data_IF_663405642547
#
_entry.id   IF_663405642547
#
_cell.length_a   1.000
_cell.length_b   1.000
_cell.length_c   1.000
_cell.angle_alpha   90.00
_cell.angle_beta   90.00
_cell.angle_gamma   90.00
#
_symmetry.space_group_name_H-M   'P 1'
#
loop_
_entity.id
_entity.type
_entity.pdbx_description
1 polymer ?
#
# COMPACT_ATOMS: atom_id res chain seq x y z
N UNK A 1 -5.60 8.88 -20.97
CA UNK A 1 -6.19 8.38 -19.73
C UNK A 1 -5.34 7.82 -18.61
N UNK A 2 -4.96 8.45 -17.42
CA UNK A 2 -4.35 7.37 -16.11
C UNK A 2 -5.09 6.42 -16.10
N UNK A 3 -5.06 5.26 -16.22
CA UNK A 3 -5.70 3.73 -15.73
C UNK A 3 -6.02 3.97 -14.35
N UNK A 4 -6.05 4.61 -12.96
CA UNK A 4 -6.53 4.90 -12.01
C UNK A 4 -8.19 5.71 -12.50
N UNK A 5 -8.05 6.34 -13.39
CA UNK A 5 -9.37 6.61 -13.88
C UNK A 5 -10.62 5.25 -13.69
N UNK A 6 -10.02 3.70 -14.33
CA UNK A 6 -10.84 2.41 -13.88
C UNK A 6 -10.99 2.62 -12.69
N UNK A 7 -10.88 2.98 -11.46
CA UNK A 7 -10.75 2.66 -10.09
C UNK A 7 -12.28 2.99 -9.73
N UNK A 8 -12.67 1.97 -8.48
CA UNK A 8 -14.26 3.13 -8.13
C UNK A 8 -13.85 4.74 -7.52
N UNK A 9 -15.63 5.48 -7.99
CA UNK A 9 -14.98 6.86 -7.64
C UNK A 9 -14.68 6.83 -6.52
N UNK A 10 -15.14 6.38 -5.12
CA UNK A 10 -14.62 6.47 -3.68
C UNK A 10 -12.89 6.37 -3.72
N UNK A 11 -12.50 5.33 -4.20
CA UNK A 11 -10.68 5.24 -3.80
C UNK A 11 -10.31 6.20 -5.02
N UNK A 12 -10.58 6.94 -6.07
CA UNK A 12 -9.97 8.06 -6.55
C UNK A 12 -10.38 9.07 -6.27
N UNK A 13 -11.27 9.23 -5.36
CA UNK A 13 -11.16 10.64 -4.77
C UNK A 13 -10.39 10.68 -3.39
N UNK A 14 -10.58 9.59 -2.68
CA UNK A 14 -9.37 9.10 -1.94
C UNK A 14 -7.96 9.34 -1.78
N UNK A 15 -7.07 8.78 -3.05
CA UNK A 15 -6.01 9.28 -4.05
C UNK A 15 -5.96 10.45 -3.92
N UNK A 16 -6.95 11.23 -4.68
CA UNK A 16 -6.61 12.25 -5.37
C UNK A 16 -6.38 13.93 -3.76
N UNK A 17 -7.19 13.47 -2.83
CA UNK A 17 -7.34 14.02 -1.46
C UNK A 17 -6.33 13.54 -0.71
N UNK A 18 -5.61 12.80 -0.85
CA UNK A 18 -4.11 12.32 -0.15
C UNK A 18 -4.56 11.60 1.24
N UNK A 19 -5.95 10.73 1.50
CA UNK A 19 -6.85 10.24 2.17
C UNK A 19 -6.73 8.57 2.08
N UNK A 20 -6.40 8.24 1.01
CA UNK A 20 -6.22 6.68 0.78
C UNK A 20 -5.67 5.83 2.47
N UNK A 21 -6.76 4.77 2.92
CA UNK A 21 -6.44 3.50 3.59
C UNK A 21 -6.49 2.68 3.24
N UNK A 22 -5.17 1.57 3.04
CA UNK A 22 -5.20 0.56 2.80
C UNK A 22 -4.79 -0.50 3.46
N UNK A 23 -5.53 -1.51 3.61
CA UNK A 23 -5.55 -2.50 4.63
C UNK A 23 -4.93 -3.49 4.38
N UNK A 24 -3.71 -3.84 5.10
CA UNK A 24 -3.11 -5.62 4.23
C UNK A 24 -3.07 -6.64 4.88
N UNK A 25 -4.11 -7.74 4.67
CA UNK A 25 -4.21 -8.79 5.09
C UNK A 25 -2.67 -9.61 5.10
N UNK A 26 -1.67 -9.42 4.16
CA UNK A 26 -0.45 -9.92 3.94
C UNK A 26 -0.59 -10.77 2.51
N UNK A 27 0.54 -10.55 1.55
CA UNK A 27 0.52 -11.57 0.20
C UNK A 27 0.38 -13.47 0.31
N UNK A 28 1.27 -13.44 1.78
CA UNK A 28 1.07 -14.90 2.23
C UNK A 28 0.17 -15.60 2.96
N UNK A 29 -0.79 -14.33 3.33
CA UNK A 29 -2.06 -15.28 3.98
C UNK A 29 -3.37 -15.71 3.19
N UNK A 30 -3.17 -17.01 3.29
CA UNK A 30 -4.06 -17.81 2.22
C UNK A 30 -5.49 -18.19 2.94
N UNK A 31 -5.47 -18.22 4.61
CA UNK A 31 -6.28 -18.55 5.46
C UNK A 31 -7.49 -17.57 5.37
N UNK A 32 -8.92 -18.05 4.27
CA UNK A 32 -9.97 -17.52 4.14
C UNK A 32 -10.29 -16.65 5.36
N UNK A 33 -10.41 -17.78 6.71
CA UNK A 33 -11.51 -17.11 7.77
C UNK A 33 -10.46 -15.73 8.09
N UNK A 34 -9.26 -15.76 7.96
CA UNK A 34 -8.47 -14.94 8.79
C UNK A 34 -8.47 -13.49 7.36
N UNK A 35 -8.59 -14.01 6.38
CA UNK A 35 -8.71 -12.79 5.11
C UNK A 35 -10.11 -11.89 5.22
N UNK A 36 -10.96 -12.96 5.33
CA UNK A 36 -12.43 -12.65 4.99
C UNK A 36 -12.62 -11.37 6.57
N UNK A 37 -12.53 -11.63 7.93
CA UNK A 37 -12.23 -11.38 8.87
C UNK A 37 -11.65 -9.60 9.17
N UNK A 38 -10.44 -10.06 8.52
CA UNK A 38 -9.72 -8.38 8.38
C UNK A 38 -10.66 -7.82 7.71
N UNK A 39 -10.47 -8.20 5.94
CA UNK A 39 -11.48 -7.68 5.23
C UNK A 39 -13.06 -6.85 5.74
N UNK A 40 -13.70 -7.48 6.37
CA UNK A 40 -14.77 -6.81 7.87
C UNK A 40 -14.18 -6.03 8.50
N UNK A 41 -13.55 -6.34 9.35
CA UNK A 41 -12.98 -5.23 10.19
C UNK A 41 -12.55 -3.62 9.20
N UNK A 42 -11.32 -3.79 8.04
CA UNK A 42 -11.75 -2.85 7.03
C UNK A 42 -12.54 -1.99 6.65
N UNK A 43 -13.47 -2.80 6.03
CA UNK A 43 -15.09 -2.14 6.17
C UNK A 43 -15.33 -1.41 6.82
N UNK A 44 -15.92 -2.28 8.07
CA UNK A 44 -16.60 -1.74 9.31
C UNK A 44 -15.29 -0.36 10.05
N UNK A 45 -14.44 -0.45 9.53
CA UNK A 45 -13.31 0.86 10.75
C UNK A 45 -13.26 2.09 9.13
N UNK A 46 -13.55 1.72 8.29
CA UNK A 46 -13.60 2.69 7.16
C UNK A 46 -12.78 2.86 6.27
N UNK A 47 -11.62 1.86 6.08
CA UNK A 47 -10.74 1.72 5.03
C UNK A 47 -11.54 1.75 3.82
N UNK A 48 -10.80 2.20 2.49
CA UNK A 48 -10.99 2.83 0.98
C UNK A 48 -10.33 1.35 0.54
N UNK A 49 -9.29 0.42 0.78
CA UNK A 49 -9.10 -0.55 -0.24
C UNK A 49 -8.55 -1.79 0.70
N UNK A 50 -9.16 -3.21 0.75
CA UNK A 50 -8.18 -3.62 1.34
C UNK A 50 -7.42 -4.77 0.11
N UNK A 51 -6.05 -5.15 0.61
CA UNK A 51 -4.60 -5.79 0.43
C UNK A 51 -4.85 -7.21 0.87
N UNK A 52 -4.93 -7.87 0.02
CA UNK A 52 -4.96 -9.58 0.09
C UNK A 52 -3.99 -10.81 -0.89
N UNK A 53 -3.49 -11.68 -0.12
CA UNK A 53 -3.11 -12.55 -1.00
C UNK A 53 -3.64 -12.85 -2.92
N UNK A 54 -3.15 -13.03 -3.40
CA UNK A 54 -3.19 -12.65 -4.98
C UNK A 54 -3.56 -14.36 -5.31
N UNK A 55 -4.81 -14.61 -4.58
CA UNK A 55 -5.80 -16.24 -5.07
C UNK A 55 -7.36 -15.94 -5.87
N UNK A 56 -7.93 -16.06 -6.25
CA UNK A 56 -9.16 -15.84 -7.06
C UNK A 56 -10.41 -16.39 -6.19
N UNK A 57 -9.77 -16.98 -5.32
CA UNK A 57 -10.93 -17.91 -4.25
C UNK A 57 -11.26 -16.82 -3.26
N UNK A 58 -10.08 -16.23 -2.77
CA UNK A 58 -9.80 -15.26 -1.73
C UNK A 58 -10.63 -14.12 -2.42
N UNK A 59 -10.63 -13.47 -3.67
CA UNK A 59 -11.05 -12.34 -3.81
C UNK A 59 -12.52 -12.75 -3.88
N UNK A 60 -13.09 -14.05 -4.19
CA UNK A 60 -14.99 -13.90 -4.31
C UNK A 60 -14.94 -13.99 -3.31
N UNK A 61 -14.54 -14.49 -2.21
CA UNK A 61 -15.29 -14.49 -0.79
C UNK A 61 -15.40 -13.07 -0.10
N UNK A 62 -13.96 -12.50 -0.55
CA UNK A 62 -14.17 -11.07 0.30
C UNK A 62 -15.04 -9.89 -0.25
N UNK A 63 -15.40 -10.10 -2.06
CA UNK A 63 -16.30 -9.76 -2.72
C UNK A 63 -17.38 -9.75 -2.19
N UNK A 64 -17.96 -11.15 -1.68
CA UNK A 64 -19.28 -11.54 -1.46
C UNK A 64 -19.43 -10.92 0.15
N UNK A 65 -18.34 -11.25 1.22
CA UNK A 65 -18.40 -10.24 2.11
C UNK A 65 -18.36 -9.18 3.03
N UNK A 66 -17.57 -8.15 1.47
CA UNK A 66 -17.27 -6.87 1.97
C UNK A 66 -17.66 -6.31 0.21
N UNK A 67 -19.25 -6.16 -0.21
CA UNK A 67 -19.18 -5.33 -1.80
C UNK A 67 -18.80 -4.72 -1.97
N UNK A 68 -18.26 -3.69 -1.04
CA UNK A 68 -18.48 -2.06 -1.35
C UNK A 68 -17.05 -1.96 -1.07
N UNK A 69 -16.30 -2.71 -0.51
CA UNK A 69 -14.58 -2.40 -0.16
C UNK A 69 -14.27 -2.87 -1.63
N UNK A 70 -13.56 -2.01 -2.27
CA UNK A 70 -12.27 -2.87 -3.28
C UNK A 70 -11.31 -3.47 -3.04
N UNK A 71 -11.10 -4.35 -3.91
CA UNK A 71 -9.39 -5.84 -3.46
C UNK A 71 -8.62 -5.30 -3.99
N UNK A 72 -7.37 -4.52 -3.48
CA UNK A 72 -5.71 -5.08 -4.66
C UNK A 72 -6.02 -6.37 -3.97
N UNK A 73 -5.16 -7.13 -4.88
CA UNK A 73 -4.25 -8.49 -4.86
C UNK A 73 -2.79 -7.91 -4.75
N UNK A 74 -1.80 -8.69 -3.97
CA UNK A 74 -0.40 -8.75 -4.02
C UNK A 74 0.35 -9.86 -4.30
N UNK A 75 1.21 -10.08 -5.04
CA UNK A 75 2.04 -11.39 -5.58
C UNK A 75 3.35 -10.77 -6.65
N UNK A 76 4.50 -11.66 -6.32
CA UNK A 76 5.75 -11.40 -6.76
C UNK A 76 5.70 -12.55 -8.02
N UNK A 77 4.81 -12.93 -8.06
CA UNK A 77 4.93 -14.12 -9.53
C UNK A 77 3.71 -13.43 -10.09
N UNK A 78 3.78 -12.78 -11.94
CA UNK A 78 2.95 -11.97 -12.21
C UNK A 78 1.84 -12.65 -13.12
N UNK A 79 2.02 -14.24 -13.35
CA UNK A 79 0.99 -15.14 -13.95
C UNK A 79 -0.06 -15.35 -13.11
N UNK A 80 -0.12 -14.74 -11.75
CA UNK A 80 -1.25 -15.15 -10.89
C UNK A 80 -2.11 -14.10 -11.00
N UNK A 81 -1.98 -12.50 -11.28
CA UNK A 81 -2.79 -11.87 -11.64
C UNK A 81 -3.98 -11.76 -12.21
N UNK A 82 -3.98 -12.42 -13.74
CA UNK A 82 -4.69 -11.95 -14.66
C UNK A 82 -6.23 -13.14 -14.00
N UNK A 83 -6.21 -14.29 -13.32
CA UNK A 83 -7.11 -15.36 -12.54
C UNK A 83 -7.48 -14.29 -11.71
N UNK A 84 -6.95 -13.48 -10.88
CA UNK A 84 -7.69 -12.85 -9.54
C UNK A 84 -8.51 -11.36 -9.92
N UNK A 85 -8.20 -10.38 -11.14
CA UNK A 85 -8.26 -9.64 -11.69
C UNK A 85 -10.06 -10.12 -12.31
N UNK A 86 -9.95 -11.28 -13.14
CA UNK A 86 -11.02 -12.14 -13.48
C UNK A 86 -12.24 -12.41 -12.40
N UNK A 87 -11.63 -12.69 -11.26
CA UNK A 87 -12.45 -12.70 -9.90
C UNK A 87 -12.87 -11.80 -9.38
N UNK A 88 -12.54 -10.20 -9.52
CA UNK A 88 -12.60 -8.75 -9.25
C UNK A 88 -12.40 -7.97 -8.23
N UNK A 89 -10.62 -8.52 -8.99
CA UNK A 89 -9.48 -7.72 -8.00
C UNK A 89 -9.94 -6.26 -8.96
N UNK A 90 -9.64 -4.75 -8.08
CA UNK A 90 -9.80 -3.86 -8.77
C UNK A 90 -8.69 -3.09 -9.32
N UNK A 91 -7.69 -3.92 -8.42
CA UNK A 91 -6.27 -3.27 -8.80
C UNK A 91 -5.00 -4.73 -8.29
N UNK A 92 -4.01 -4.89 -9.15
CA UNK A 92 -3.10 -5.11 -8.33
C UNK A 92 -1.62 -4.96 -8.22
N UNK A 93 -1.06 -5.48 -7.03
CA UNK A 93 0.10 -5.12 -6.46
C UNK A 93 1.45 -6.01 -6.60
N UNK A 94 2.90 -5.63 -7.19
CA UNK A 94 3.90 -6.43 -6.64
C UNK A 94 4.54 -5.68 -5.77
N UNK A 95 5.02 -6.66 -4.91
CA UNK A 95 5.38 -6.42 -3.85
C UNK A 95 4.80 -7.01 -2.36
N UNK A 96 4.78 -5.95 -1.35
CA UNK A 96 5.30 -6.49 0.11
C UNK A 96 6.15 -7.39 0.38
N UNK A 97 7.39 -6.81 -0.36
CA UNK A 97 8.41 -7.77 -0.39
C UNK A 97 9.40 -8.37 1.47
N UNK A 98 8.77 -7.58 2.26
CA UNK A 98 8.47 -7.76 3.52
C UNK A 98 8.68 -9.00 4.19
N UNK A 99 7.48 -9.54 3.19
CA UNK A 99 7.36 -11.43 3.87
C UNK A 99 8.42 -12.25 3.64
N UNK A 100 9.30 -11.99 2.43
CA UNK A 100 10.30 -12.56 2.05
C UNK A 100 11.65 -12.71 2.65
N UNK A 101 11.89 -11.51 3.30
CA UNK A 101 13.03 -11.14 3.42
C UNK A 101 13.82 -12.15 4.62
N UNK A 102 12.99 -12.46 5.54
CA UNK A 102 13.07 -13.63 6.69
C UNK A 102 13.56 -14.66 6.35
N UNK A 103 13.28 -15.23 4.77
CA UNK A 103 13.28 -16.26 4.26
C UNK A 103 14.61 -16.17 3.76
N UNK A 104 15.24 -15.20 3.32
CA UNK A 104 16.58 -14.87 2.87
C UNK A 104 16.75 -14.63 1.13
N UNK A 105 14.89 -14.22 0.63
CA UNK A 105 14.84 -13.79 -0.52
C UNK A 105 14.79 -11.91 -0.69
N UNK A 106 15.49 -11.36 -1.53
CA UNK A 106 15.84 -10.04 -1.66
C UNK A 106 15.33 -9.48 -2.85
N UNK A 107 15.10 -8.62 -3.11
CA UNK A 107 14.59 -8.23 -4.85
C UNK A 107 15.45 -7.15 -4.57
N UNK A 108 16.12 -7.39 -6.39
CA UNK A 108 16.52 -6.09 -6.55
C UNK A 108 16.20 -5.01 -7.34
N UNK A 109 16.45 -4.03 -7.73
CA UNK A 109 16.15 -2.96 -8.69
C UNK A 109 15.27 -3.41 -10.16
N UNK A 110 16.00 -3.86 -10.78
CA UNK A 110 16.26 -4.68 -12.22
C UNK A 110 14.92 -5.85 -11.98
N UNK A 111 15.00 -6.84 -11.42
CA UNK A 111 13.70 -7.57 -11.05
C UNK A 111 12.84 -6.99 -11.13
N UNK A 112 12.42 -6.19 -9.92
CA UNK A 112 11.35 -5.24 -9.74
C UNK A 112 10.58 -4.70 -10.76
N UNK A 113 11.87 -3.69 -11.49
CA UNK A 113 11.24 -3.75 -13.34
C UNK A 113 11.17 -4.39 -14.46
N UNK A 114 11.72 -5.68 -13.97
CA UNK A 114 11.25 -6.91 -15.05
C UNK A 114 10.02 -7.43 -14.41
N UNK A 115 9.53 -7.50 -13.06
CA UNK A 115 8.26 -7.99 -12.86
C UNK A 115 7.14 -6.77 -12.91
N UNK A 116 7.74 -5.83 -13.44
CA UNK A 116 6.78 -4.82 -13.38
C UNK A 116 6.24 -4.45 -14.81
N UNK A 117 7.45 -4.57 -16.05
CA UNK A 117 7.04 -4.67 -17.73
C UNK A 117 6.48 -6.53 -17.87
N UNK A 118 6.62 -7.07 -17.03
CA UNK A 118 5.53 -8.13 -17.12
C UNK A 118 4.10 -8.21 -16.95
N UNK A 119 4.08 -7.53 -15.95
CA UNK A 119 2.62 -7.20 -15.28
C UNK A 119 1.43 -6.77 -16.14
N UNK A 120 2.49 -5.46 -16.70
CA UNK A 120 1.87 -4.63 -17.59
C UNK A 120 1.84 -4.76 -18.60
N UNK A 121 2.52 -6.03 -19.14
CA UNK A 121 2.07 -7.24 -20.42
C UNK A 121 1.08 -7.92 -20.55
N UNK A 122 0.83 -8.62 -19.41
CA UNK A 122 -0.45 -9.43 -18.91
C UNK A 122 -1.33 -8.33 -18.66
N UNK A 123 -1.39 -7.31 -18.45
CA UNK A 123 -2.67 -6.41 -17.65
C UNK A 123 -2.48 -5.07 -17.92
N UNK A 124 -2.50 -4.39 -19.29
CA UNK A 124 -2.56 -3.40 -19.84
C UNK A 124 -3.55 -2.00 -19.22
N UNK A 125 -4.31 -2.59 -19.01
CA UNK A 125 -5.27 -1.77 -18.50
C UNK A 125 -5.67 -1.52 -16.84
N UNK A 126 -5.22 -2.54 -16.04
CA UNK A 126 -5.57 -2.95 -15.08
C UNK A 126 -4.43 -2.01 -14.08
N UNK A 127 -5.34 -1.22 -12.67
CA UNK A 127 -4.41 -0.44 -12.16
C UNK A 127 -2.81 -1.36 -11.18
N UNK A 128 -1.71 -0.85 -11.46
CA UNK A 128 -0.97 -1.59 -10.93
C UNK A 128 -0.26 -0.62 -9.75
N UNK A 129 -0.52 -1.33 -8.75
CA UNK A 129 0.63 -0.67 -7.38
C UNK A 129 2.27 -1.60 -7.55
N UNK A 130 2.95 -0.36 -7.45
CA UNK A 130 4.69 -1.66 -7.49
C UNK A 130 5.02 -1.16 -5.74
N UNK A 131 5.93 -1.91 -5.09
CA UNK A 131 6.64 -1.70 -4.07
C UNK A 131 8.11 -1.45 -4.11
N UNK A 132 8.64 -0.31 -3.59
CA UNK A 132 9.93 -0.26 -3.65
C UNK A 132 10.72 -0.84 -2.76
N UNK A 133 11.82 -1.70 -3.08
CA UNK A 133 12.45 -2.78 -1.53
C UNK A 133 13.46 -1.38 -0.59
N UNK A 134 12.73 -1.74 0.26
CA UNK A 134 13.72 -1.01 1.35
C UNK A 134 15.18 -1.49 1.48
N UNK A 135 15.44 -2.61 1.90
CA UNK A 135 16.74 -3.16 1.55
C UNK A 135 17.76 -2.43 0.44
N UNK A 136 17.38 -2.06 -0.49
CA UNK A 136 17.93 -0.47 -1.45
C UNK A 136 17.94 0.94 -0.71
N UNK A 137 19.43 1.29 -0.82
CA UNK A 137 19.73 2.86 -0.66
C UNK A 137 18.32 3.30 -1.10
N UNK A 138 18.58 4.68 -0.39
CA UNK A 138 17.55 5.41 -0.66
C UNK A 138 17.51 6.14 -1.57
N UNK A 139 18.62 6.56 -2.32
CA UNK A 139 19.28 6.76 -4.02
C UNK A 139 18.49 6.23 -4.74
N UNK A 140 18.92 4.63 -4.65
CA UNK A 140 18.34 3.55 -5.52
C UNK A 140 17.11 3.58 -5.94
N UNK A 141 16.52 3.77 -4.22
CA UNK A 141 14.62 4.02 -4.42
C UNK A 141 14.16 4.55 -4.90
N UNK A 142 15.00 6.20 -5.28
CA UNK A 142 14.21 7.14 -5.71
C UNK A 142 14.53 6.86 -7.08
N UNK A 143 15.95 5.94 -7.45
CA UNK A 143 16.04 6.17 -8.52
C UNK A 143 15.17 4.93 -9.37
N UNK A 144 14.35 3.80 -8.75
CA UNK A 144 13.32 2.89 -9.08
C UNK A 144 12.02 3.32 -9.26
N UNK A 145 11.65 4.00 -8.41
CA UNK A 145 10.41 4.05 -8.28
C UNK A 145 10.41 5.75 -9.76
N UNK A 146 11.30 6.56 -9.99
CA UNK A 146 11.54 6.81 -11.34
C UNK A 146 11.37 6.29 -12.65
N UNK A 147 12.14 4.94 -12.65
CA UNK A 147 12.09 4.02 -13.67
C UNK A 147 10.82 3.14 -13.93
N UNK A 148 9.81 2.94 -12.67
CA UNK A 148 8.82 2.56 -12.47
C UNK A 148 7.62 3.10 -13.16
N UNK A 149 7.54 4.35 -13.23
CA UNK A 149 6.82 5.52 -14.12
C UNK A 149 6.95 4.81 -15.86
N UNK A 150 7.73 4.91 -15.78
CA UNK A 150 8.57 4.56 -17.57
C UNK A 150 7.44 2.78 -17.40
N UNK A 151 8.33 1.92 -16.59
CA UNK A 151 8.20 0.39 -16.93
C UNK A 151 6.37 0.08 -16.37
N UNK A 152 5.69 1.51 -16.17
CA UNK A 152 4.28 0.96 -16.28
C UNK A 152 3.26 1.02 -15.05
N UNK A 153 3.95 1.41 -13.61
CA UNK A 153 3.30 1.53 -12.15
C UNK A 153 2.03 2.59 -12.81
N UNK A 154 1.51 2.28 -12.16
CA UNK A 154 0.11 3.45 -11.89
C UNK A 154 0.20 4.34 -10.46
N UNK A 155 0.66 3.92 -9.19
CA UNK A 155 0.88 3.56 -7.74
C UNK A 155 2.36 3.36 -7.62
N UNK A 156 3.20 3.74 -6.54
CA UNK A 156 4.10 3.24 -5.73
C UNK A 156 4.29 3.57 -4.39
N UNK A 157 4.65 2.15 -4.12
CA UNK A 157 4.64 1.85 -2.84
C UNK A 157 5.49 1.67 -2.15
N UNK A 158 5.46 2.02 -0.70
CA UNK A 158 7.23 1.81 0.66
C UNK A 158 6.81 0.93 1.14
N UNK A 159 7.95 0.33 2.07
CA UNK A 159 7.94 -0.99 2.86
C UNK A 159 9.02 -0.22 4.12
N UNK A 160 9.51 -1.08 5.24
CA UNK A 160 10.55 -0.31 5.83
C UNK A 160 10.50 -1.10 7.24
N UNK A 161 8.67 -0.76 7.72
CA UNK A 161 9.15 -0.87 9.05
C UNK A 161 8.73 -2.20 9.64
N UNK A 162 8.71 -2.95 8.76
CA UNK A 162 9.14 -4.95 8.95
C UNK A 162 10.20 -5.50 10.26
N UNK A 163 11.33 -4.66 9.27
CA UNK A 163 12.79 -4.51 9.20
C UNK A 163 13.11 -3.77 10.70
N UNK A 164 12.47 -2.88 10.44
CA UNK A 164 13.06 -2.07 11.83
C UNK A 164 12.31 -2.45 13.04
N UNK A 165 13.73 -1.67 13.94
CA UNK A 165 13.98 -2.53 15.25
C UNK A 165 13.80 -1.21 16.17
N UNK A 166 12.78 -1.18 16.75
CA UNK A 166 12.67 0.52 17.25
C UNK A 166 13.31 0.03 18.81
N UNK A 167 14.35 0.72 19.57
CA UNK A 167 15.00 1.22 20.98
C UNK A 167 13.70 1.35 21.49
N UNK A 168 13.61 2.29 21.64
CA UNK A 168 12.19 3.06 22.49
C UNK A 168 10.42 2.26 22.77
N UNK A 169 10.48 2.63 24.04
CA UNK A 169 8.92 1.81 24.20
C UNK A 169 8.15 3.57 23.64
N UNK A 170 6.80 3.36 23.92
CA UNK A 170 5.44 4.00 23.29
C UNK A 170 5.61 4.95 21.99
N UNK A 171 5.05 6.39 22.08
CA UNK A 171 5.24 6.73 21.10
C UNK A 171 6.10 6.96 20.03
N UNK A 172 7.93 7.12 20.81
CA UNK A 172 8.92 7.29 20.20
C UNK A 172 8.88 5.88 19.34
N UNK A 173 9.03 4.96 20.00
CA UNK A 173 9.38 3.58 19.39
C UNK A 173 8.34 3.24 18.01
N UNK A 174 6.79 3.73 17.85
CA UNK A 174 6.51 3.67 16.84
C UNK A 174 7.03 4.67 15.56
N UNK A 175 7.56 5.76 16.23
CA UNK A 175 8.08 6.87 15.38
C UNK A 175 9.29 5.76 14.11
N UNK A 176 10.35 5.31 15.68
CA UNK A 176 11.38 4.76 15.23
C UNK A 176 10.91 3.56 13.91
N UNK A 177 9.96 2.79 14.47
CA UNK A 177 9.26 1.93 13.73
C UNK A 177 8.85 2.09 12.19
N UNK A 178 8.04 3.50 12.00
CA UNK A 178 7.87 4.09 11.03
C UNK A 178 9.15 4.82 10.06
N UNK A 179 10.22 5.15 10.89
CA UNK A 179 11.49 5.67 10.11
C UNK A 179 11.57 5.54 8.84
N UNK A 180 12.02 4.62 7.72
CA UNK A 180 11.85 3.81 7.37
C UNK A 180 11.51 4.01 5.56
N UNK A 181 10.33 3.37 6.70
CA UNK A 181 9.35 4.12 5.41
C UNK A 181 8.79 5.68 5.30
N UNK A 182 8.61 6.14 6.46
CA UNK A 182 8.48 7.75 5.70
C UNK A 182 9.45 8.40 5.63
N UNK A 183 11.02 8.33 5.53
CA UNK A 183 12.14 8.81 4.67
C UNK A 183 12.12 8.40 3.12
N UNK A 184 11.64 6.93 2.80
CA UNK A 184 10.95 6.68 1.56
C UNK A 184 10.53 7.08 0.99
N UNK A 185 8.77 7.34 1.51
CA UNK A 185 8.19 8.22 1.01
C UNK A 185 8.41 9.55 1.04
N UNK A 186 9.05 9.96 1.76
CA UNK A 186 9.76 11.72 1.30
C UNK A 186 10.76 11.96 -0.42
N UNK A 187 11.79 11.00 -0.10
CA UNK A 187 12.93 10.66 -1.26
C UNK A 187 11.74 10.24 -2.51
N UNK A 188 11.31 9.41 -2.37
CA UNK A 188 10.15 9.06 -3.67
C UNK A 188 9.41 10.11 -4.17
N UNK A 189 7.97 10.90 -3.08
CA UNK A 189 7.68 11.26 -3.44
C UNK A 189 8.78 12.89 -4.30
N UNK A 190 9.55 13.51 -3.66
CA UNK A 190 10.28 14.41 -4.03
C UNK A 190 10.50 13.98 -5.95
N UNK A 191 11.74 12.94 -5.71
CA UNK A 191 12.03 12.39 -7.06
C UNK A 191 10.96 12.38 -8.10
N UNK A 192 9.82 12.12 -7.73
CA UNK A 192 8.79 11.92 -9.10
C UNK A 192 8.07 13.15 -9.29
N UNK A 193 8.39 14.09 -7.92
CA UNK A 193 7.95 15.74 -8.38
C UNK A 193 8.94 16.16 -9.56
N UNK A 194 9.86 15.89 -9.28
CA UNK A 194 10.94 16.20 -9.72
C UNK A 194 11.11 15.88 -11.59
N UNK A 195 11.09 14.57 -11.66
CA UNK A 195 11.31 13.99 -13.06
C UNK A 195 9.87 13.84 -13.97
N UNK A 196 8.60 14.22 -13.25
CA UNK A 196 7.28 13.62 -13.77
C UNK A 196 6.77 14.94 -13.99
N UNK A 197 6.21 15.27 -14.67
CA UNK A 197 5.66 16.47 -15.13
C UNK A 197 3.86 16.21 -14.33
N UNK A 198 3.47 14.62 -14.29
CA UNK A 198 2.12 13.85 -13.41
C UNK A 198 2.78 13.11 -12.32
N UNK A 199 3.11 13.06 -11.58
CA UNK A 199 3.96 12.27 -10.59
C UNK A 199 2.60 11.53 -9.88
N UNK A 200 3.25 9.93 -10.42
CA UNK A 200 2.54 8.93 -9.67
C UNK A 200 2.23 8.97 -8.44
N UNK A 201 0.73 8.80 -7.37
CA UNK A 201 0.67 8.65 -6.08
C UNK A 201 1.28 7.74 -5.43
N UNK A 202 2.38 7.68 -4.07
CA UNK A 202 3.08 7.46 -2.94
C UNK A 202 2.37 6.90 -2.09
N UNK A 203 2.02 5.58 -2.23
CA UNK A 203 1.29 5.16 -0.78
C UNK A 203 2.46 4.58 0.41
N UNK A 204 2.27 5.23 1.53
CA UNK A 204 3.58 4.80 2.58
C UNK A 204 3.07 3.83 3.22
N UNK A 205 3.92 2.56 3.24
CA UNK A 205 3.31 1.31 4.13
C UNK A 205 4.19 0.84 4.98
N UNK A 206 4.04 -0.04 5.70
CA UNK A 206 4.85 -0.85 6.67
C UNK A 206 5.24 0.07 7.48
N UNK A 207 5.01 -0.42 9.02
CA UNK A 207 5.09 0.09 10.49
C UNK A 207 4.48 1.01 10.67
N UNK A 208 3.18 1.68 10.20
CA UNK A 208 2.60 3.05 10.15
C UNK A 208 1.77 2.29 11.78
N UNK A 209 1.37 3.45 12.29
CA UNK A 209 0.02 3.73 13.18
C UNK A 209 -0.29 4.86 13.33
N UNK A 210 -1.83 5.12 14.02
CA UNK A 210 -1.86 6.67 13.91
C UNK A 210 -1.24 7.55 14.25
N UNK A 211 -0.44 7.60 15.14
CA UNK A 211 0.70 7.95 15.68
C UNK A 211 1.30 8.87 14.80
N UNK A 212 1.81 7.61 13.31
CA UNK A 212 2.18 7.77 12.23
C UNK A 212 1.82 8.23 11.38
N UNK A 213 0.87 8.33 11.21
CA UNK A 213 -0.16 8.44 9.59
C UNK A 213 -0.08 10.02 9.75
N UNK A 214 -0.10 10.71 10.33
CA UNK A 214 -0.09 12.12 9.65
C UNK A 214 1.31 12.62 9.84
N UNK A 215 2.16 11.60 10.01
CA UNK A 215 4.04 12.12 9.30
C UNK A 215 4.14 11.45 7.74
N UNK A 216 3.59 10.42 7.71
CA UNK A 216 3.06 9.91 6.40
C UNK A 216 2.58 10.65 5.46
N UNK A 217 1.77 11.22 5.67
CA UNK A 217 0.90 12.14 4.44
C UNK A 217 1.75 13.75 4.13
N UNK A 218 2.36 14.03 5.49
CA UNK A 218 3.36 15.09 5.44
C UNK A 218 4.57 14.97 4.86
N UNK A 219 5.21 13.58 4.63
CA UNK A 219 6.11 13.15 3.97
C UNK A 219 5.91 13.58 2.09
N UNK A 220 4.39 13.47 1.92
CA UNK A 220 4.21 13.95 0.14
C UNK A 220 2.99 12.18 -0.02
N UNK A 221 2.60 11.38 0.58
CA UNK A 221 2.12 10.00 0.41
C UNK A 221 1.13 10.79 0.23
N UNK A 222 0.39 9.80 -0.62
CA UNK A 222 -1.32 10.15 -1.31
C UNK A 222 -1.93 9.52 -0.68
N UNK A 223 -1.93 8.24 0.66
CA UNK A 223 -2.35 7.92 1.75
C UNK A 223 -1.10 6.80 2.27
N UNK A 224 -2.02 5.58 3.36
CA UNK A 224 -0.99 4.88 3.63
C UNK A 224 -1.38 3.23 3.88
N UNK A 225 -0.93 2.14 3.62
CA UNK A 225 -1.05 0.85 3.70
C UNK A 225 -0.45 0.53 5.27
N UNK A 226 -1.55 0.28 6.18
CA UNK A 226 -1.52 -0.71 6.98
C UNK A 226 -1.69 -2.21 7.45
N UNK A 227 -0.44 -2.79 7.88
CA UNK A 227 -0.72 -4.49 7.79
C UNK A 227 -0.88 -5.00 9.21
N UNK A 228 0.35 -5.15 9.77
CA UNK A 228 0.71 -5.48 11.04
C UNK A 228 0.09 -5.28 12.30
N UNK A 229 -0.31 -3.50 12.30
CA UNK A 229 -0.91 -3.54 13.27
C UNK A 229 -2.91 -3.83 13.38
N UNK A 230 -2.89 -4.39 12.13
CA UNK A 230 -4.43 -4.86 12.23
C UNK A 230 -4.27 -6.59 11.81
N UNK A 231 -3.49 -7.17 11.24
CA UNK A 231 -4.08 -8.70 11.23
C UNK A 231 -3.30 -9.13 12.11
N UNK A 232 -2.62 -8.76 13.10
CA UNK A 232 -1.86 -9.31 13.97
C UNK A 232 -3.35 -9.06 15.40
N UNK A 233 -4.01 -8.57 15.31
CA UNK A 233 -4.96 -9.20 16.55
C UNK A 233 -6.04 -10.43 15.74
N UNK A 234 -6.29 -10.89 16.86
CA UNK A 234 -7.03 -11.96 16.91
C UNK A 234 -9.27 -11.70 16.97
N UNK A 235 -8.90 -10.80 17.85
CA UNK A 235 -10.13 -10.15 17.89
C UNK A 235 -11.12 -9.27 16.89
N UNK A 236 -11.98 -9.26 15.97
CA UNK A 236 -12.88 -8.29 15.24
C UNK A 236 -13.21 -6.95 15.68
N UNK A 237 -13.36 -6.68 16.79
CA UNK A 237 -13.95 -5.34 17.31
C UNK A 237 -12.45 -4.52 17.43
N UNK A 238 -11.05 -5.03 18.04
CA UNK A 238 -10.24 -4.59 18.32
C UNK A 238 -9.55 -4.29 17.12
N UNK A 239 -9.22 -5.39 15.95
CA UNK A 239 -9.50 -4.40 14.63
C UNK A 239 -10.13 -3.63 13.94
N UNK A 240 -11.87 -3.52 14.17
CA UNK A 240 -12.44 -2.18 13.68
C UNK A 240 -11.80 -0.93 14.35
N UNK A 241 -11.77 -1.21 15.88
CA UNK A 241 -11.05 0.02 16.42
C UNK A 241 -9.74 0.54 15.96
N UNK A 242 -9.05 -0.68 15.71
CA UNK A 242 -7.45 0.10 15.02
C UNK A 242 -7.59 0.79 13.57
N UNK A 243 -8.05 0.45 12.59
CA UNK A 243 -9.25 0.92 11.58
C UNK A 243 -9.58 2.32 11.77
N UNK A 244 -10.62 2.17 12.73
CA UNK A 244 -11.16 3.47 13.07
C UNK A 244 -9.97 4.61 13.68
N UNK A 245 -9.05 4.43 14.28
CA UNK A 245 -8.11 5.35 14.79
C UNK A 245 -7.47 5.53 13.75
N UNK A 246 -6.77 4.85 13.03
CA UNK A 246 -5.96 5.23 11.12
C UNK A 246 -6.95 6.03 10.58
N UNK A 247 -8.33 6.13 10.28
CA UNK A 247 -9.35 6.75 9.46
C UNK A 247 -9.20 7.84 10.61
N UNK A 248 -9.51 8.35 11.53
CA UNK A 248 -9.65 9.66 12.15
C UNK A 248 -8.30 10.33 12.60
N UNK A 249 -6.87 9.56 12.36
CA UNK A 249 -5.37 9.91 12.30
C UNK A 249 -5.40 10.65 11.00
N UNK A 250 -6.27 10.36 9.66
CA UNK A 250 -5.88 10.42 8.31
C UNK A 250 -7.02 12.04 8.02
N UNK A 251 -7.81 11.59 8.88
CA UNK A 251 -8.65 12.92 8.78
C UNK A 251 -8.95 14.28 9.47
N UNK A 252 -7.94 13.92 10.46
CA UNK A 252 -7.23 15.29 11.56
C UNK A 252 -6.60 16.05 10.61
N UNK A 253 -6.01 15.44 9.42
CA UNK A 253 -4.64 15.97 8.79
C UNK A 253 -5.84 17.26 7.87
N UNK A 254 -4.99 18.38 7.87
CA UNK A 254 -5.54 19.47 7.31
C UNK A 254 -5.56 19.18 5.67
N UNK A 255 -6.23 19.48 4.81
CA UNK A 255 -6.43 19.56 3.12
C UNK A 255 -4.88 20.17 2.93
N UNK A 256 -3.50 19.72 2.46
CA UNK A 256 -2.42 20.44 1.78
C UNK A 256 -2.60 21.92 1.10
N UNK A 257 -4.01 21.92 0.79
CA UNK A 257 -4.19 23.40 0.45
C UNK A 257 -4.40 25.06 1.45
N UNK A 258 -4.44 24.42 2.63
CA UNK A 258 -4.57 25.24 3.86
C UNK A 258 -3.22 25.49 3.71
N UNK A 259 -2.11 24.85 3.86
CA UNK A 259 -0.53 25.39 4.33
C UNK A 259 -0.19 25.88 3.19
N UNK A 260 -0.33 26.28 2.24
CA UNK A 260 0.22 26.92 1.03
C UNK A 260 0.20 28.73 1.21
N UNK A 261 -1.01 29.46 2.47
CA UNK A 261 -1.10 30.74 2.72
C UNK A 261 -0.77 30.76 3.80
N UNK A 262 0.56 30.94 4.61
CA UNK A 262 1.29 31.39 5.87
C UNK A 262 2.86 31.61 4.93
#
# INVERSE_FOLDING_TARGET
MSRLSSLPVTLRHAIAERRLLKVIAGLTNFDAVAVERIAQAAAAGGADLVDIACDPGLVAAVATACPQLPVCVSAVDPELFPAAVAAGAAMVEIGNFDAFYPQGRIFGAEEVLELTRRTRALLPEVVLSVTVPHVLPLDQQEQLAVDLVAAGADLIQTEGGTSARPFSAGSLGLIEKAAPTLAAAHAISRALASACADPLPVLCASGLSAVTVPMALASGAAGVGVGSAVNRLSDELAMVAVVRGLREAIDAVAPVAALRSV
#
